data_IF_554639176035
#
_entry.id   IF_554639176035
#
_cell.length_a   1.000
_cell.length_b   1.000
_cell.length_c   1.000
_cell.angle_alpha   90.00
_cell.angle_beta   90.00
_cell.angle_gamma   90.00
#
_symmetry.space_group_name_H-M   'P 1'
#
loop_
_entity.id
_entity.type
_entity.pdbx_description
1 polymer ?
#
# COMPACT_ATOMS: atom_id res chain seq x y z
N UNK A 1 -58.00 46.90 -41.49
CA UNK A 1 -58.65 46.53 -41.66
C UNK A 1 -58.57 45.17 -42.02
N UNK A 2 -58.47 44.36 -40.92
CA UNK A 2 -59.30 43.47 -40.01
C UNK A 2 -58.81 43.59 -38.92
N UNK A 3 -59.53 43.43 -37.73
CA UNK A 3 -59.50 43.78 -36.49
C UNK A 3 -60.41 42.24 -36.33
N UNK A 4 -59.83 41.47 -35.02
CA UNK A 4 -60.34 39.90 -34.31
C UNK A 4 -59.37 39.35 -33.70
N UNK A 5 -59.60 39.11 -32.82
CA UNK A 5 -60.86 38.53 -31.51
C UNK A 5 -60.35 38.32 -30.62
N UNK A 6 -61.37 38.52 -29.63
CA UNK A 6 -61.15 38.03 -27.98
C UNK A 6 -61.03 36.29 -28.05
N UNK A 7 -60.57 35.85 -27.03
CA UNK A 7 -61.13 35.17 -26.31
C UNK A 7 -60.19 34.98 -24.89
N UNK A 8 -60.86 34.23 -23.38
CA UNK A 8 -60.24 34.32 -22.41
C UNK A 8 -59.97 32.77 -22.31
N UNK A 9 -58.84 32.94 -20.52
CA UNK A 9 -57.74 32.09 -20.33
C UNK A 9 -58.64 31.36 -19.95
N UNK A 10 -58.86 30.15 -19.82
CA UNK A 10 -59.68 29.14 -19.04
C UNK A 10 -58.64 28.55 -17.87
N UNK A 11 -59.35 28.27 -16.58
CA UNK A 11 -58.00 28.19 -15.57
C UNK A 11 -57.99 26.74 -15.95
N UNK A 12 -57.09 26.18 -15.51
CA UNK A 12 -56.41 24.53 -15.21
C UNK A 12 -56.39 24.06 -13.90
N UNK A 13 -57.31 23.43 -13.41
CA UNK A 13 -57.02 22.78 -12.06
C UNK A 13 -55.36 22.46 -12.10
N UNK A 14 -54.83 22.12 -11.14
CA UNK A 14 -53.68 21.24 -10.61
C UNK A 14 -54.48 20.35 -10.07
N UNK A 15 -54.43 18.96 -10.62
CA UNK A 15 -54.78 17.88 -9.63
C UNK A 15 -53.57 17.27 -9.90
N UNK A 16 -53.07 16.44 -8.28
CA UNK A 16 -52.19 15.24 -8.26
C UNK A 16 -50.84 15.53 -8.37
N UNK A 17 -49.99 16.07 -7.33
CA UNK A 17 -48.59 15.83 -7.55
C UNK A 17 -48.45 13.89 -6.31
N UNK A 18 -48.42 13.45 -7.48
CA UNK A 18 -48.00 12.00 -7.10
C UNK A 18 -46.79 11.57 -5.98
N UNK A 19 -47.12 11.58 -4.82
CA UNK A 19 -45.71 11.07 -3.60
C UNK A 19 -45.68 9.57 -4.31
N UNK A 20 -44.42 9.77 -4.97
CA UNK A 20 -43.26 8.21 -4.93
C UNK A 20 -41.67 8.64 -6.02
N UNK A 21 -41.12 9.80 -5.32
CA UNK A 21 -39.78 9.66 -6.37
C UNK A 21 -38.76 10.31 -5.11
N UNK A 22 -39.28 10.28 -4.03
CA UNK A 22 -38.38 10.98 -2.69
C UNK A 22 -37.53 9.25 -1.84
N UNK A 23 -38.19 8.42 -2.20
CA UNK A 23 -37.64 7.16 -1.40
C UNK A 23 -36.81 6.01 -2.08
N UNK A 24 -36.58 6.62 -3.68
CA UNK A 24 -35.65 5.75 -4.48
C UNK A 24 -34.14 6.13 -4.51
N UNK A 25 -34.11 7.63 -3.96
CA UNK A 25 -32.68 8.27 -3.80
C UNK A 25 -31.61 8.41 -2.68
N UNK A 26 -32.30 7.81 -1.56
CA UNK A 26 -31.81 7.54 -0.34
C UNK A 26 -32.00 5.69 0.38
N UNK A 27 -31.75 5.17 -1.11
CA UNK A 27 -31.29 3.76 -0.82
C UNK A 27 -30.64 3.02 -1.48
N UNK A 28 -30.22 4.04 -2.41
CA UNK A 28 -28.91 3.75 -3.40
C UNK A 28 -27.51 4.45 -2.98
N UNK A 29 -27.62 5.92 -1.90
CA UNK A 29 -26.67 6.19 -1.68
C UNK A 29 -25.85 5.12 0.17
N UNK A 30 -27.20 4.87 0.61
CA UNK A 30 -26.79 3.82 1.91
C UNK A 30 -25.91 2.62 1.33
N UNK A 31 -26.23 1.93 0.19
CA UNK A 31 -25.76 0.00 -0.47
C UNK A 31 -24.66 0.57 -1.33
N UNK A 32 -23.85 1.88 -1.68
CA UNK A 32 -22.34 2.38 -1.86
C UNK A 32 -21.43 2.84 -0.80
N UNK A 33 -21.83 3.51 0.23
CA UNK A 33 -21.36 3.63 1.45
C UNK A 33 -20.49 2.18 2.70
N UNK A 34 -20.82 1.21 2.38
CA UNK A 34 -21.17 0.53 3.69
C UNK A 34 -20.51 -1.00 2.47
N UNK A 35 -19.37 -0.89 1.77
CA UNK A 35 -18.45 -2.16 1.59
C UNK A 35 -17.09 -1.44 2.25
N UNK A 36 -17.59 -1.07 3.47
CA UNK A 36 -16.36 -0.79 4.86
C UNK A 36 -16.21 -2.36 4.46
N UNK A 37 -15.37 -2.92 4.32
CA UNK A 37 -14.62 -4.26 4.34
C UNK A 37 -14.91 -4.55 6.06
N UNK A 38 -15.86 -5.47 6.60
CA UNK A 38 -15.76 -5.88 8.08
C UNK A 38 -14.51 -6.71 8.53
N UNK A 39 -13.17 -5.51 8.43
CA UNK A 39 -12.52 -5.94 9.52
C UNK A 39 -12.65 -6.49 10.34
N UNK A 40 -11.90 -7.38 10.91
CA UNK A 40 -12.59 -8.49 12.49
C UNK A 40 -12.23 -7.61 13.56
N UNK A 41 -12.61 -7.40 14.73
CA UNK A 41 -11.72 -6.87 16.07
C UNK A 41 -10.88 -6.96 16.09
N UNK A 42 -10.55 -8.27 16.17
CA UNK A 42 -9.09 -9.37 15.87
C UNK A 42 -8.24 -8.56 15.53
N UNK A 43 -8.70 -8.09 13.94
CA UNK A 43 -7.51 -7.55 13.04
C UNK A 43 -7.21 -6.57 13.22
N UNK A 44 -8.24 -5.90 13.85
CA UNK A 44 -7.72 -4.03 14.13
C UNK A 44 -7.21 -3.98 15.24
N UNK A 45 -7.44 -5.11 16.38
CA UNK A 45 -6.57 -5.07 17.36
C UNK A 45 -4.74 -5.49 17.20
N UNK A 46 -4.79 -6.64 16.06
CA UNK A 46 -3.87 -6.39 15.70
C UNK A 46 -2.77 -5.45 15.15
N UNK A 47 -3.40 -4.79 14.19
CA UNK A 47 -3.16 -4.02 13.48
C UNK A 47 -2.46 -2.79 14.74
N UNK A 48 -3.39 -2.47 15.75
CA UNK A 48 -3.16 -1.30 16.94
C UNK A 48 -1.47 -1.85 17.43
N UNK A 49 -1.08 -3.75 17.89
CA UNK A 49 -0.52 -3.65 18.13
C UNK A 49 0.90 -4.00 17.75
N UNK A 50 0.63 -4.02 16.21
CA UNK A 50 2.16 -3.83 15.30
C UNK A 50 1.75 -2.17 15.36
N UNK A 51 0.93 -1.23 15.27
CA UNK A 51 1.61 0.24 15.14
C UNK A 51 2.16 0.62 16.61
N UNK A 52 2.14 0.30 17.74
CA UNK A 52 2.72 0.16 19.20
C UNK A 52 3.72 -0.38 19.03
N UNK A 53 3.90 -1.48 19.10
CA UNK A 53 5.34 -2.48 18.61
C UNK A 53 6.34 -1.52 17.92
N UNK A 54 5.86 -1.27 16.79
CA UNK A 54 6.04 -0.34 15.94
C UNK A 54 7.27 0.77 16.07
N UNK A 55 6.30 1.92 17.00
CA UNK A 55 6.71 3.06 17.35
C UNK A 55 7.43 2.93 18.84
N UNK A 56 7.92 2.14 19.32
CA UNK A 56 9.04 1.60 20.53
C UNK A 56 9.64 1.18 20.10
N UNK A 57 9.68 0.45 18.59
CA UNK A 57 10.84 0.15 18.06
C UNK A 57 11.54 1.10 16.91
N UNK A 58 11.02 1.96 16.37
CA UNK A 58 11.25 3.17 16.01
C UNK A 58 11.84 4.31 16.78
N UNK A 59 11.33 3.68 18.42
CA UNK A 59 12.09 4.74 19.35
C UNK A 59 13.75 4.44 20.02
N UNK A 60 13.65 2.79 19.40
CA UNK A 60 15.35 2.32 19.47
C UNK A 60 15.32 1.16 20.81
N UNK A 61 13.92 0.90 21.38
CA UNK A 61 14.03 0.50 22.61
C UNK A 61 14.27 -1.04 21.91
N UNK A 62 14.69 -1.50 22.87
CA UNK A 62 15.20 -3.20 22.94
C UNK A 62 13.59 -4.06 23.58
N UNK A 63 13.86 -4.96 22.68
CA UNK A 63 12.66 -6.14 22.93
C UNK A 63 12.31 -6.35 24.66
N UNK A 64 13.15 -6.42 25.07
CA UNK A 64 12.98 -6.07 26.86
C UNK A 64 12.54 -4.91 27.22
N UNK A 65 12.38 -3.93 27.00
CA UNK A 65 11.67 -2.44 27.71
C UNK A 65 10.48 -2.53 26.71
N UNK A 66 10.13 -3.19 25.43
CA UNK A 66 8.91 -3.19 24.55
C UNK A 66 8.28 -3.98 25.73
N UNK A 67 8.50 -5.48 25.76
CA UNK A 67 8.01 -6.62 26.58
C UNK A 67 7.37 -5.66 27.88
N UNK A 68 8.08 -4.75 28.66
CA UNK A 68 7.55 -4.17 30.13
C UNK A 68 6.86 -3.01 29.32
N UNK A 69 6.87 -2.66 28.77
CA UNK A 69 6.08 -1.31 28.42
C UNK A 69 4.58 -1.88 27.69
N UNK A 70 4.41 -2.78 27.10
CA UNK A 70 3.50 -3.49 26.22
C UNK A 70 2.84 -4.90 26.86
N UNK A 71 3.59 -4.91 28.19
CA UNK A 71 2.67 -5.98 28.53
C UNK A 71 3.04 -7.56 27.57
N UNK A 72 3.52 -7.55 26.67
CA UNK A 72 3.11 -8.75 25.40
C UNK A 72 5.05 -9.51 25.52
N UNK A 73 4.56 -10.91 25.43
CA UNK A 73 5.80 -12.17 25.74
C UNK A 73 6.67 -11.09 24.19
N UNK A 74 7.92 -11.70 24.70
CA UNK A 74 9.34 -11.35 23.68
C UNK A 74 8.66 -12.89 22.35
N UNK A 75 8.29 -13.65 22.19
CA UNK A 75 7.43 -14.41 21.46
C UNK A 75 6.33 -13.88 20.31
N UNK A 76 5.79 -13.12 20.96
CA UNK A 76 4.58 -12.17 20.75
C UNK A 76 5.34 -11.05 20.12
N UNK A 77 5.80 -10.52 20.59
CA UNK A 77 6.97 -8.69 20.00
C UNK A 77 7.46 -9.32 18.71
N UNK A 78 8.65 -10.68 18.46
CA UNK A 78 9.37 -11.14 17.59
C UNK A 78 7.87 -11.91 16.54
N UNK A 79 6.78 -12.03 16.81
CA UNK A 79 6.03 -12.58 15.85
C UNK A 79 5.56 -11.31 15.12
N UNK A 80 5.04 -10.46 16.00
CA UNK A 80 4.84 -9.21 15.90
C UNK A 80 5.44 -8.66 14.48
N UNK A 81 6.88 -8.69 14.74
CA UNK A 81 7.52 -8.16 13.86
C UNK A 81 7.55 -8.96 12.76
N UNK A 82 7.81 -10.27 13.32
CA UNK A 82 7.77 -11.05 11.59
C UNK A 82 6.98 -10.73 10.52
N UNK A 83 5.63 -11.13 11.55
CA UNK A 83 4.35 -10.48 10.41
C UNK A 83 4.28 -9.24 9.88
N UNK A 84 5.21 -8.16 10.35
CA UNK A 84 5.04 -6.25 10.37
C UNK A 84 5.85 -6.53 8.81
N UNK A 85 6.45 -7.59 8.43
CA UNK A 85 6.98 -7.40 7.17
C UNK A 85 6.05 -7.87 6.19
N UNK A 86 5.46 -9.07 6.28
CA UNK A 86 4.37 -9.47 5.84
C UNK A 86 3.20 -8.13 5.53
N UNK A 87 2.85 -7.46 6.79
CA UNK A 87 1.91 -6.30 6.01
C UNK A 87 1.96 -5.73 5.30
N UNK A 88 3.93 -4.89 5.76
CA UNK A 88 4.18 -3.62 5.10
C UNK A 88 4.15 -4.03 3.75
N UNK A 89 4.73 -5.68 3.29
CA UNK A 89 4.73 -5.83 1.93
C UNK A 89 3.21 -5.74 1.51
N UNK A 90 1.95 -6.46 2.41
CA UNK A 90 0.66 -6.28 1.58
C UNK A 90 0.07 -5.33 0.93
N UNK A 91 0.54 -3.66 2.25
CA UNK A 91 -0.17 -2.39 2.15
C UNK A 91 0.97 -1.85 0.79
N UNK A 92 2.19 -2.19 0.87
CA UNK A 92 2.73 -0.98 -0.36
C UNK A 92 2.28 -1.84 -1.13
N UNK A 93 1.86 -3.74 -1.66
CA UNK A 93 1.93 -3.69 -3.15
C UNK A 93 0.75 -3.57 -3.98
N UNK A 94 -0.51 -3.76 -2.93
CA UNK A 94 -2.10 -3.58 -3.08
C UNK A 94 -2.03 -2.14 -3.12
N UNK A 95 -1.02 -1.14 -3.14
CA UNK A 95 -1.44 0.30 -3.69
C UNK A 95 -0.48 0.35 -5.26
N UNK A 96 0.62 -0.45 -5.44
CA UNK A 96 1.47 -0.79 -6.12
C UNK A 96 0.31 -1.38 -7.24
N UNK A 97 -0.24 -2.23 -6.93
CA UNK A 97 -1.30 -3.10 -7.94
C UNK A 97 -1.44 -2.66 -9.31
N UNK A 98 -1.99 -1.44 -9.29
CA UNK A 98 -2.85 -0.98 -10.17
C UNK A 98 -1.31 -0.46 -11.14
N UNK A 99 -0.24 -0.38 -10.89
CA UNK A 99 1.07 -0.11 -11.77
C UNK A 99 2.05 -1.20 -11.62
N UNK A 100 1.53 -1.87 -11.49
CA UNK A 100 2.16 -3.19 -11.52
C UNK A 100 1.63 -3.89 -12.65
N UNK A 101 -0.05 -4.18 -12.19
CA UNK A 101 -0.81 -4.91 -13.67
C UNK A 101 -1.00 -4.00 -15.08
N UNK A 102 -0.66 -2.74 -14.70
CA UNK A 102 -0.34 -1.99 -16.44
C UNK A 102 0.90 -2.25 -16.72
N UNK A 103 1.84 -2.90 -15.97
CA UNK A 103 3.21 -2.88 -17.04
C UNK A 103 3.37 -4.16 -17.54
N UNK A 104 3.23 -5.33 -16.60
CA UNK A 104 3.04 -6.90 -16.96
C UNK A 104 1.72 -7.62 -16.39
N UNK A 105 1.26 -8.93 -16.70
CA UNK A 105 0.92 -9.69 -16.15
C UNK A 105 2.11 -10.00 -14.64
N UNK A 106 1.24 -9.93 -13.78
CA UNK A 106 2.12 -10.11 -12.67
C UNK A 106 1.70 -11.55 -11.60
N UNK A 107 2.59 -12.50 -11.58
CA UNK A 107 2.10 -13.42 -10.52
C UNK A 107 2.45 -13.14 -9.49
N UNK A 108 1.26 -12.85 -8.53
CA UNK A 108 1.91 -11.83 -7.07
C UNK A 108 2.45 -12.84 -5.85
N UNK A 109 1.99 -14.54 -5.86
CA UNK A 109 2.72 -15.76 -5.04
C UNK A 109 4.11 -15.74 -5.20
N UNK A 110 4.29 -15.75 -7.18
CA UNK A 110 5.71 -15.59 -7.58
C UNK A 110 6.75 -14.32 -6.72
N UNK A 111 6.25 -13.26 -6.98
CA UNK A 111 6.61 -11.57 -6.58
C UNK A 111 7.05 -11.51 -5.16
N UNK A 112 5.57 -12.47 -3.99
CA UNK A 112 6.10 -12.23 -2.37
C UNK A 112 7.09 -13.02 -2.46
N UNK A 113 6.97 -14.63 -3.08
CA UNK A 113 8.13 -15.46 -2.44
C UNK A 113 9.54 -14.96 -3.11
N UNK A 114 9.78 -14.73 -4.18
CA UNK A 114 11.23 -13.78 -4.30
C UNK A 114 11.54 -12.56 -3.23
N UNK A 115 10.42 -11.69 -3.05
CA UNK A 115 10.92 -10.72 -2.30
C UNK A 115 11.01 -11.39 -0.90
N UNK A 116 10.35 -12.00 -0.53
CA UNK A 116 11.14 -12.58 0.96
C UNK A 116 12.19 -13.15 0.61
N UNK A 117 12.78 -13.98 -0.18
CA UNK A 117 13.78 -14.37 -0.36
C UNK A 117 15.13 -13.51 -0.29
N UNK A 118 14.51 -12.36 -1.29
CA UNK A 118 15.68 -10.77 -1.26
C UNK A 118 15.43 -10.65 -0.03
N UNK A 119 14.57 -10.36 0.22
CA UNK A 119 14.75 -9.52 1.55
C UNK A 119 15.42 -10.42 3.23
N UNK A 120 15.44 -11.31 2.85
CA UNK A 120 16.21 -12.30 4.17
C UNK A 120 17.61 -12.39 3.90
N UNK A 121 17.86 -12.43 2.33
CA UNK A 121 19.27 -12.34 1.99
C UNK A 121 20.48 -10.76 1.96
N UNK A 122 19.33 -9.87 1.80
CA UNK A 122 19.44 -8.59 2.31
C UNK A 122 19.62 -8.03 4.00
N UNK A 123 19.08 -8.81 4.73
CA UNK A 123 18.86 -8.94 6.27
C UNK A 123 19.88 -9.33 6.99
N UNK A 124 20.10 -10.46 6.38
CA UNK A 124 21.55 -11.00 6.37
C UNK A 124 22.69 -10.55 6.53
N UNK A 125 22.90 -9.55 5.17
CA UNK A 125 24.29 -9.08 4.93
C UNK A 125 24.31 -7.43 5.47
N UNK A 126 23.16 -7.52 5.43
CA UNK A 126 23.11 -5.67 6.92
C UNK A 126 23.61 -5.84 8.47
N UNK A 127 25.09 -5.57 8.45
CA UNK A 127 25.00 -5.20 9.89
C UNK A 127 24.05 -5.69 11.16
N UNK A 128 24.32 -6.24 12.33
CA UNK A 128 23.41 -6.22 13.51
C UNK A 128 23.24 -4.92 14.42
N UNK A 129 22.46 -4.51 14.71
CA UNK A 129 22.44 -3.52 15.42
C UNK A 129 22.27 -1.54 14.73
N UNK A 130 22.36 -2.31 13.22
CA UNK A 130 21.97 -0.81 12.37
C UNK A 130 20.64 -0.97 12.13
N UNK A 131 20.17 0.64 12.40
CA UNK A 131 18.68 1.60 12.54
C UNK A 131 17.98 1.00 10.95
N UNK A 132 18.75 0.39 10.13
CA UNK A 132 18.37 -0.20 9.23
C UNK A 132 17.83 -1.70 8.85
N UNK A 133 18.60 -2.30 9.94
CA UNK A 133 17.45 -3.60 9.71
C UNK A 133 15.62 -3.14 10.83
N UNK A 134 15.71 -2.50 10.79
CA UNK A 134 13.83 -1.61 11.16
C UNK A 134 13.17 -1.86 10.13
N UNK A 135 12.26 -2.93 10.12
CA UNK A 135 11.72 -3.33 8.64
C UNK A 135 10.57 -2.68 7.98
N UNK A 136 10.04 -0.86 8.60
CA UNK A 136 9.17 -0.01 8.56
C UNK A 136 10.40 0.46 7.10
N UNK A 137 12.02 0.93 7.84
CA UNK A 137 12.32 1.31 6.53
C UNK A 137 12.81 0.34 5.95
N UNK A 138 13.41 -0.70 6.03
CA UNK A 138 14.15 -1.88 5.02
C UNK A 138 13.17 -2.14 4.19
N UNK A 139 12.00 -2.76 4.60
CA UNK A 139 11.26 -3.23 3.48
C UNK A 139 10.25 -2.46 2.21
N UNK A 140 10.20 -0.89 2.56
CA UNK A 140 10.03 -0.03 1.67
C UNK A 140 11.36 0.17 0.55
N UNK A 141 12.72 -0.11 1.30
CA UNK A 141 13.50 0.23 0.41
C UNK A 141 13.84 -1.36 -0.56
N UNK A 142 14.00 -2.07 0.33
CA UNK A 142 14.34 -3.75 -0.04
C UNK A 142 13.23 -4.24 -1.62
N UNK A 143 11.64 -3.65 -1.17
CA UNK A 143 10.65 -3.81 -1.85
C UNK A 143 11.25 -2.85 -3.69
N UNK A 144 11.65 -1.82 -3.29
CA UNK A 144 11.98 -1.05 -4.06
C UNK A 144 12.93 -1.45 -4.75
N UNK A 145 14.28 -1.91 -4.37
CA UNK A 145 15.08 -2.66 -5.15
C UNK A 145 15.06 -3.95 -5.82
N UNK A 146 14.50 -4.83 -5.48
CA UNK A 146 13.55 -6.04 -5.99
C UNK A 146 12.80 -5.55 -6.98
N UNK A 147 11.92 -4.73 -6.80
CA UNK A 147 11.20 -4.66 -8.04
C UNK A 147 11.96 -3.45 -9.36
N UNK A 148 12.80 -2.92 -9.22
CA UNK A 148 14.09 -2.37 -9.87
C UNK A 148 14.51 -3.53 -10.44
N UNK A 149 15.07 -4.47 -9.89
CA UNK A 149 15.54 -5.44 -10.43
C UNK A 149 14.80 -6.38 -11.17
N UNK A 150 13.19 -7.03 -10.75
CA UNK A 150 12.77 -7.76 -11.84
C UNK A 150 12.14 -6.98 -13.02
N UNK A 151 12.89 -5.01 -13.03
CA UNK A 151 12.96 -4.09 -14.28
C UNK A 151 11.55 -3.74 -14.22
N UNK A 152 10.96 -3.21 -13.56
CA UNK A 152 9.48 -3.07 -12.93
C UNK A 152 9.62 -1.15 -13.29
N UNK A 153 8.86 -0.32 -13.47
CA UNK A 153 9.87 0.87 -13.84
C UNK A 153 8.87 1.44 -13.13
N UNK A 154 9.08 1.86 -11.56
CA UNK A 154 8.80 2.84 -10.33
C UNK A 154 9.41 3.96 -10.15
N UNK A 155 8.61 4.77 -9.18
CA UNK A 155 9.39 5.74 -9.09
C UNK A 155 9.62 5.92 -7.50
N UNK A 156 10.89 6.30 -7.15
CA UNK A 156 10.96 6.01 -5.45
C UNK A 156 9.84 7.14 -4.97
N UNK A 157 9.51 8.23 -5.23
CA UNK A 157 8.50 8.76 -4.42
C UNK A 157 7.02 7.90 -4.55
N UNK A 158 6.50 6.72 -5.07
CA UNK A 158 5.87 5.82 -4.79
C UNK A 158 6.17 5.45 -3.71
N UNK A 159 7.30 4.64 -3.03
CA UNK A 159 7.36 4.09 -2.21
C UNK A 159 7.68 5.05 -0.82
N UNK A 160 8.67 6.16 -0.60
CA UNK A 160 8.44 7.72 0.14
C UNK A 160 6.72 7.57 0.84
N UNK A 161 5.84 7.37 0.25
CA UNK A 161 4.66 8.16 -0.05
C UNK A 161 3.66 6.87 0.70
N UNK A 162 3.94 5.64 -0.35
CA UNK A 162 3.53 4.71 0.93
C UNK A 162 3.92 4.03 2.29
N UNK A 163 5.35 4.03 2.83
CA UNK A 163 5.60 3.61 3.48
C UNK A 163 6.06 4.75 4.64
N UNK A 164 5.21 6.44 4.57
CA UNK A 164 5.25 7.35 5.07
C UNK A 164 6.81 7.81 5.38
N UNK A 165 7.65 7.78 4.70
CA UNK A 165 9.33 7.97 4.95
C UNK A 165 8.87 9.60 4.11
N UNK A 166 10.19 10.13 4.58
CA UNK A 166 10.73 11.51 4.62
C UNK A 166 11.82 10.71 3.13
N UNK A 167 11.66 11.85 1.85
CA UNK A 167 12.56 11.74 1.02
C UNK A 167 14.04 11.53 1.56
N UNK A 168 14.86 12.15 2.52
CA UNK A 168 16.03 12.05 3.40
C UNK A 168 16.43 10.14 4.11
N UNK A 169 15.18 10.34 4.81
CA UNK A 169 14.82 8.77 5.17
C UNK A 169 15.17 7.33 4.38
N UNK A 170 14.72 7.84 3.70
CA UNK A 170 14.64 6.67 2.13
C UNK A 170 15.98 6.76 1.33
N UNK A 171 16.72 8.27 0.99
CA UNK A 171 17.63 8.36 0.16
C UNK A 171 18.93 7.76 1.03
N UNK A 172 18.85 8.18 2.22
CA UNK A 172 19.79 7.32 3.39
C UNK A 172 19.84 5.81 3.46
N UNK A 173 18.38 5.58 3.59
CA UNK A 173 18.57 4.26 3.67
C UNK A 173 18.79 3.43 2.65
N UNK A 174 18.82 3.63 1.32
CA UNK A 174 19.03 3.55 0.42
C UNK A 174 20.35 3.16 -0.19
N UNK A 175 21.38 4.15 0.62
CA UNK A 175 23.21 4.41 0.26
C UNK A 175 23.56 3.59 1.60
N UNK A 176 22.68 3.07 2.19
CA UNK A 176 23.40 2.29 3.38
C UNK A 176 22.74 0.88 3.08
N UNK A 177 21.83 0.70 2.43
CA UNK A 177 21.59 -0.51 1.78
C UNK A 177 21.86 -1.11 0.42
N UNK A 178 22.16 -0.51 -0.81
CA UNK A 178 22.83 -0.70 -1.69
C UNK A 178 24.19 -1.15 -1.89
N UNK A 179 25.07 -0.91 -1.04
CA UNK A 179 26.21 -1.90 -1.39
C UNK A 179 26.12 -3.23 -1.08
N UNK A 180 24.95 -3.78 -0.37
CA UNK A 180 24.58 -5.37 0.60
C UNK A 180 23.67 -5.81 -0.93
N UNK A 181 23.74 -5.44 -1.98
CA UNK A 181 22.81 -5.61 -3.03
C UNK A 181 24.19 -5.69 -4.60
N UNK A 182 24.89 -6.64 -4.58
CA UNK A 182 25.52 -6.86 -5.79
C UNK A 182 24.40 -7.03 -6.88
N UNK A 183 23.52 -7.64 -7.02
CA UNK A 183 22.94 -8.32 -8.26
C UNK A 183 21.59 -6.88 -8.43
N UNK A 184 21.70 -5.68 -7.52
CA UNK A 184 20.92 -4.72 -8.25
C UNK A 184 22.09 -3.82 -8.53
N UNK A 185 23.52 -4.18 -8.29
CA UNK A 185 24.37 -2.62 -8.72
C UNK A 185 24.83 -3.33 -10.29
N UNK A 186 25.12 -4.45 -10.30
CA UNK A 186 25.75 -4.92 -11.75
C UNK A 186 24.83 -5.16 -12.80
N UNK A 187 23.29 -5.14 -12.74
CA UNK A 187 22.46 -5.25 -13.43
C UNK A 187 22.29 -4.26 -14.74
N UNK A 188 22.80 -5.42 -15.81
CA UNK A 188 22.81 -4.37 -17.87
C UNK A 188 21.26 -4.01 -17.68
N UNK A 189 21.45 -2.49 -17.69
CA UNK A 189 19.90 -1.66 -17.79
C UNK A 189 19.99 -2.19 -19.94
N UNK A 190 20.47 -2.47 -20.43
CA UNK A 190 20.37 -2.88 -22.03
C UNK A 190 19.43 -4.53 -21.92
N UNK A 191 19.99 -5.38 -20.70
CA UNK A 191 19.36 -6.37 -20.97
C UNK A 191 17.71 -6.29 -20.57
N UNK A 192 17.67 -6.20 -19.83
CA UNK A 192 16.29 -5.05 -19.02
C UNK A 192 15.74 -5.07 -20.13
N UNK A 193 15.69 -4.06 -20.74
CA UNK A 193 14.95 -3.33 -22.08
C UNK A 193 14.87 -4.45 -23.17
N UNK A 194 15.76 -5.39 -23.15
CA UNK A 194 16.18 -6.54 -24.15
C UNK A 194 15.28 -7.41 -24.01
N UNK A 195 14.55 -7.79 -22.82
CA UNK A 195 14.33 -9.07 -21.89
C UNK A 195 12.57 -8.05 -22.34
N UNK A 196 12.19 -6.96 -22.10
CA UNK A 196 10.74 -6.31 -21.98
C UNK A 196 10.42 -6.21 -23.42
N UNK A 197 11.34 -5.76 -24.14
CA UNK A 197 10.87 -6.03 -25.51
C UNK A 197 10.43 -7.46 -26.40
N UNK A 198 11.43 -8.33 -25.72
CA UNK A 198 10.63 -9.96 -25.96
C UNK A 198 9.51 -10.18 -25.84
N UNK A 199 9.62 -9.83 -24.35
CA UNK A 199 7.79 -9.82 -23.44
C UNK A 199 6.48 -9.40 -23.99
N UNK A 200 7.13 -8.30 -25.04
CA UNK A 200 6.01 -7.57 -25.60
C UNK A 200 5.74 -8.42 -26.78
N UNK A 201 6.10 -9.23 -27.73
CA UNK A 201 6.17 -10.01 -28.69
C UNK A 201 5.00 -11.83 -28.51
#
# INVERSE_FOLDING_TARGET
>A
MTSGNSDPIRGVMLKGLGTNEASHLQSVNSSKMIKLVEISFEEITFKLRCLNIYELVNANKSYQEISESSGLTLATIKNVIKNSVEILFQEIISRLEKILNKQNSVDMLELQLGFFSFYQELLNDIQEGTRYRNPIRLVPIALYLYLKKEGFNLLSKDFIVMARLTGDQFRTGLKCVVPNCPSYITRDKKDLVLKRIRDIR
#
